data_IF_778940717512
#
_entry.id   IF_778940717512
#
_cell.length_a   1.000
_cell.length_b   1.000
_cell.length_c   1.000
_cell.angle_alpha   90.00
_cell.angle_beta   90.00
_cell.angle_gamma   90.00
#
_symmetry.space_group_name_H-M   'P 1'
#
loop_
_entity.id
_entity.type
_entity.pdbx_description
1 polymer ?
#
# COMPACT_ATOMS: atom_id res chain seq x y z
N UNK A 1 -2.24 -28.49 2.95
CA UNK A 1 -2.56 -27.98 4.18
C UNK A 1 -1.21 -26.52 4.26
N UNK A 2 -2.05 -25.96 5.04
CA UNK A 2 -1.39 -24.17 4.86
C UNK A 2 0.03 -24.85 6.05
N UNK A 3 1.16 -24.68 5.71
CA UNK A 3 2.45 -24.27 6.16
C UNK A 3 2.08 -23.99 7.82
N UNK A 4 2.09 -24.52 9.46
CA UNK A 4 1.92 -23.98 10.05
C UNK A 4 3.74 -23.59 10.93
N UNK A 5 3.93 -22.33 11.09
CA UNK A 5 5.10 -22.05 12.22
C UNK A 5 4.75 -21.60 13.54
N UNK A 6 5.70 -21.53 14.34
CA UNK A 6 5.79 -20.89 16.07
C UNK A 6 6.65 -19.82 15.73
N UNK A 7 6.25 -19.00 16.56
CA UNK A 7 6.87 -17.46 17.30
C UNK A 7 7.69 -18.14 17.50
N UNK A 8 8.93 -17.43 17.67
CA UNK A 8 10.20 -17.78 18.48
C UNK A 8 10.67 -16.59 19.64
N UNK A 9 10.59 -15.35 18.51
CA UNK A 9 10.81 -14.33 18.80
C UNK A 9 10.28 -13.03 18.34
N UNK A 10 9.97 -11.61 19.12
CA UNK A 10 9.10 -10.66 19.35
C UNK A 10 10.10 -9.84 19.35
N UNK A 11 10.59 -8.68 18.37
CA UNK A 11 10.90 -7.86 18.57
C UNK A 11 10.46 -6.44 18.44
N UNK A 12 9.82 -5.59 18.96
CA UNK A 12 9.26 -4.71 18.22
C UNK A 12 8.03 -4.98 17.18
N UNK A 13 8.08 -4.42 16.02
CA UNK A 13 7.58 -4.82 14.28
C UNK A 13 8.06 -5.83 14.15
N UNK A 14 9.31 -6.88 14.19
CA UNK A 14 9.79 -7.77 13.89
C UNK A 14 9.62 -9.26 14.58
N UNK A 15 9.07 -9.94 14.43
CA UNK A 15 9.23 -11.29 14.02
C UNK A 15 9.88 -12.46 13.87
N UNK A 16 10.31 -13.39 14.38
CA UNK A 16 11.02 -14.61 13.99
C UNK A 16 10.18 -15.44 13.95
N UNK A 17 9.80 -16.26 13.05
CA UNK A 17 8.78 -17.61 13.27
C UNK A 17 9.58 -18.82 12.34
N UNK A 18 9.41 -20.04 13.76
CA UNK A 18 10.55 -21.28 13.32
C UNK A 18 9.37 -22.03 12.44
N UNK A 19 9.21 -22.63 11.17
CA UNK A 19 8.46 -23.67 11.13
C UNK A 19 9.32 -24.83 10.40
N UNK A 20 7.89 -26.16 10.94
CA UNK A 20 8.92 -27.72 11.51
C UNK A 20 8.66 -28.12 9.80
N UNK A 21 8.10 -27.96 8.61
CA UNK A 21 7.71 -28.46 7.68
C UNK A 21 8.72 -28.35 6.13
N UNK A 22 8.24 -29.01 5.47
CA UNK A 22 9.20 -29.11 4.04
C UNK A 22 9.41 -28.07 3.34
N UNK A 23 8.57 -27.28 3.69
CA UNK A 23 8.24 -25.74 2.93
C UNK A 23 8.83 -24.49 3.94
N UNK A 24 9.46 -24.01 3.89
CA UNK A 24 9.91 -22.75 4.48
C UNK A 24 9.04 -21.70 3.33
N UNK A 25 8.63 -20.82 3.57
CA UNK A 25 7.79 -19.46 3.22
C UNK A 25 9.02 -19.18 2.66
N UNK A 26 8.32 -18.48 1.20
CA UNK A 26 9.23 -17.51 0.70
C UNK A 26 9.03 -15.96 1.32
N UNK A 27 10.03 -14.96 0.51
CA UNK A 27 10.49 -13.92 0.60
C UNK A 27 9.14 -12.88 0.68
N UNK A 28 8.61 -12.23 0.92
CA UNK A 28 7.45 -11.13 0.33
C UNK A 28 6.20 -12.28 0.77
N UNK A 29 6.13 -13.56 1.42
CA UNK A 29 4.93 -14.01 1.38
C UNK A 29 4.02 -13.65 3.05
N UNK A 30 3.12 -13.72 3.00
CA UNK A 30 2.18 -13.05 3.79
C UNK A 30 1.90 -14.32 4.69
N UNK A 31 2.13 -14.15 6.30
CA UNK A 31 1.69 -15.03 7.09
C UNK A 31 0.46 -14.44 8.20
N UNK A 32 -0.08 -14.92 8.51
CA UNK A 32 -1.45 -14.67 9.44
C UNK A 32 -0.73 -15.22 10.76
N UNK A 33 -0.76 -14.42 11.64
CA UNK A 33 -0.89 -14.89 12.86
C UNK A 33 -2.17 -14.67 13.95
N UNK A 34 -3.14 -15.50 14.39
CA UNK A 34 -4.05 -15.49 14.93
C UNK A 34 -4.11 -14.89 16.02
N UNK A 35 -4.83 -13.76 16.92
CA UNK A 35 -5.15 -13.36 18.08
C UNK A 35 -5.68 -13.48 19.08
N UNK A 36 -5.64 -13.62 20.18
CA UNK A 36 -6.39 -14.14 21.02
C UNK A 36 -8.21 -13.28 21.22
N UNK A 37 -7.99 -11.90 20.91
CA UNK A 37 -9.34 -11.36 20.66
C UNK A 37 -9.99 -12.05 19.57
N UNK A 38 -9.72 -13.04 18.99
CA UNK A 38 -10.42 -13.30 17.31
C UNK A 38 -9.96 -12.55 16.12
N UNK A 39 -9.10 -11.80 16.47
CA UNK A 39 -8.24 -10.48 15.09
C UNK A 39 -7.09 -11.75 14.68
N UNK A 40 -6.77 -10.86 13.52
CA UNK A 40 -5.46 -11.68 12.74
C UNK A 40 -4.27 -10.39 12.67
N UNK A 41 -3.28 -10.67 13.08
CA UNK A 41 -2.01 -9.61 12.47
C UNK A 41 -1.44 -10.42 11.26
N UNK A 42 -1.77 -9.58 10.06
CA UNK A 42 -0.69 -10.07 9.08
C UNK A 42 0.59 -9.62 9.08
N UNK A 43 1.79 -10.40 8.69
CA UNK A 43 2.94 -10.50 9.12
C UNK A 43 3.91 -10.67 7.43
N UNK A 44 4.87 -9.79 6.93
CA UNK A 44 5.35 -10.34 5.91
C UNK A 44 7.06 -10.53 6.20
N UNK A 45 7.26 -11.99 5.33
CA UNK A 45 8.60 -12.52 4.90
C UNK A 45 9.41 -11.32 4.46
N UNK A 46 10.69 -10.83 5.74
CA UNK A 46 11.16 -10.40 4.98
C UNK A 46 12.78 -10.60 4.31
N UNK A 47 13.35 -11.96 5.36
CA UNK A 47 14.39 -12.51 5.59
C UNK A 47 14.44 -13.92 6.01
N UNK A 48 14.97 -14.86 5.70
CA UNK A 48 15.43 -16.23 5.71
C UNK A 48 16.57 -16.03 6.82
N UNK A 49 16.38 -16.62 8.24
CA UNK A 49 17.69 -17.02 9.26
C UNK A 49 18.62 -17.97 9.01
N UNK A 50 17.74 -18.52 8.34
CA UNK A 50 18.82 -20.48 8.52
C UNK A 50 17.70 -21.09 9.55
N UNK A 51 17.97 -22.87 10.10
CA UNK A 51 17.58 -23.64 11.00
C UNK A 51 15.98 -23.24 10.43
N UNK A 52 15.11 -23.58 9.48
CA UNK A 52 13.57 -23.12 9.33
C UNK A 52 13.58 -21.69 9.87
N UNK A 53 13.97 -20.89 9.55
CA UNK A 53 13.72 -19.39 10.70
C UNK A 53 13.16 -18.92 9.79
N UNK A 54 12.04 -17.78 9.55
CA UNK A 54 11.95 -16.81 8.50
C UNK A 54 11.82 -15.30 9.62
N UNK A 55 12.67 -13.88 9.17
CA UNK A 55 12.06 -12.91 10.10
C UNK A 55 11.29 -12.47 9.19
N UNK A 56 10.04 -11.77 10.05
CA UNK A 56 8.98 -11.13 9.64
C UNK A 56 8.92 -9.65 10.21
N UNK A 57 8.08 -8.66 9.53
CA UNK A 57 7.78 -7.73 9.67
C UNK A 57 6.16 -7.47 9.78
N UNK A 58 5.73 -7.19 10.65
CA UNK A 58 4.56 -7.36 10.86
C UNK A 58 3.30 -5.16 10.49
N UNK A 59 2.64 -6.23 9.91
CA UNK A 59 1.67 -4.93 9.33
C UNK A 59 1.21 -4.36 10.36
N UNK A 60 0.55 -4.57 11.52
CA UNK A 60 -0.25 -4.46 12.59
C UNK A 60 0.73 -4.56 14.05
N UNK A 61 -0.20 -4.01 15.18
CA UNK A 61 0.83 -3.93 16.54
C UNK A 61 0.75 -5.13 16.71
N UNK A 62 1.92 -5.29 17.20
CA UNK A 62 2.45 -6.83 18.11
C UNK A 62 2.34 -7.01 19.15
N UNK A 63 1.76 -6.21 20.23
CA UNK A 63 1.12 -6.52 21.62
C UNK A 63 0.38 -7.48 21.68
N UNK A 64 1.07 -8.16 22.96
CA UNK A 64 0.34 -9.57 22.92
C UNK A 64 0.46 -10.95 22.23
N UNK A 65 1.87 -10.52 21.82
CA UNK A 65 2.17 -11.56 20.72
C UNK A 65 3.25 -12.25 21.78
N UNK A 66 3.12 -13.76 22.06
CA UNK A 66 3.99 -14.25 22.75
C UNK A 66 4.61 -15.28 21.76
N UNK A 67 5.93 -16.02 22.69
CA UNK A 67 6.53 -16.73 22.25
C UNK A 67 5.54 -18.50 21.99
N UNK A 68 5.78 -19.02 21.09
CA UNK A 68 5.02 -20.29 20.81
C UNK A 68 3.90 -20.12 19.90
N UNK A 69 3.15 -18.91 19.99
CA UNK A 69 2.26 -19.22 19.06
C UNK A 69 2.33 -19.23 17.56
N UNK A 70 0.96 -19.25 17.23
CA UNK A 70 1.09 -20.17 15.91
C UNK A 70 0.77 -18.69 14.71
N UNK A 71 1.99 -19.25 13.45
CA UNK A 71 1.69 -18.32 12.36
C UNK A 71 1.62 -19.29 11.14
N UNK A 72 0.30 -19.20 10.67
CA UNK A 72 0.41 -19.95 9.44
C UNK A 72 0.80 -19.53 8.04
N UNK A 73 1.09 -19.29 7.47
CA UNK A 73 1.65 -19.38 6.32
C UNK A 73 0.92 -19.24 4.78
N UNK A 74 0.52 -18.12 4.35
CA UNK A 74 -0.55 -17.71 2.86
C UNK A 74 -0.16 -18.70 1.89
N UNK A 75 1.29 -18.87 1.78
CA UNK A 75 1.38 -19.32 0.01
C UNK A 75 1.42 -17.88 -0.84
N UNK A 76 0.98 -16.99 -0.25
CA UNK A 76 0.98 -16.01 -1.26
C UNK A 76 1.22 -14.46 -0.69
N UNK A 77 1.73 -13.26 -1.50
CA UNK A 77 2.24 -12.23 -1.16
C UNK A 77 0.91 -12.08 -0.58
N UNK A 78 1.24 -10.53 0.31
CA UNK A 78 -0.18 -9.67 0.53
C UNK A 78 -0.31 -9.33 -0.53
N UNK A 79 -1.86 -8.97 -0.66
CA UNK A 79 -2.85 -9.04 -2.07
C UNK A 79 -3.86 -7.99 -1.57
N UNK A 80 -3.86 -7.09 -2.66
CA UNK A 80 -5.14 -5.85 -2.53
C UNK A 80 -6.29 -6.23 -3.60
N UNK A 81 -7.15 -5.02 -3.35
CA UNK A 81 -8.30 -5.07 -4.33
C UNK A 81 -8.06 -4.55 -5.02
N UNK A 82 -8.10 -4.63 -6.12
CA UNK A 82 -7.92 -4.27 -7.74
C UNK A 82 -9.33 -3.95 -9.10
N UNK A 83 -9.55 -3.49 -9.22
CA UNK A 83 -10.65 -2.88 -10.28
C UNK A 83 -11.22 -1.35 -9.99
N UNK A 84 -12.03 -1.12 -10.92
CA UNK A 84 -13.57 0.14 -11.16
C UNK A 84 -13.69 0.01 -9.80
N UNK A 85 -13.95 -1.09 -9.15
CA UNK A 85 -15.08 -1.28 -7.68
C UNK A 85 -14.13 -0.52 -6.90
N UNK A 86 -12.80 -0.43 -6.88
CA UNK A 86 -12.21 0.21 -5.70
C UNK A 86 -12.08 1.86 -5.85
N UNK A 87 -12.74 2.33 -7.21
CA UNK A 87 -12.73 4.12 -7.01
C UNK A 87 -13.40 4.54 -5.84
N UNK A 88 -13.47 5.71 -5.37
CA UNK A 88 -14.23 6.19 -5.10
C UNK A 88 -13.50 5.66 -3.23
N UNK A 89 -12.95 4.68 -3.12
CA UNK A 89 -12.74 4.21 -1.63
C UNK A 89 -11.64 4.14 -0.94
N UNK A 90 -11.20 4.00 -0.22
CA UNK A 90 -10.00 4.23 1.26
C UNK A 90 -9.88 3.30 1.68
N UNK A 91 -8.51 2.76 1.75
CA UNK A 91 -8.18 1.51 1.92
C UNK A 91 -6.85 1.59 3.20
N UNK A 92 -6.42 0.73 3.58
CA UNK A 92 -5.30 0.79 4.42
C UNK A 92 -4.07 -0.46 3.55
N UNK A 93 -3.09 -0.79 4.22
CA UNK A 93 -2.02 -1.85 3.29
C UNK A 93 -1.99 -2.41 3.30
N UNK A 94 -3.23 -3.41 3.77
CA UNK A 94 -3.94 -4.92 3.63
C UNK A 94 -5.25 -4.60 2.81
N UNK A 95 -5.56 -3.62 2.37
CA UNK A 95 -6.62 -3.92 1.35
C UNK A 95 -8.26 -3.70 2.07
N UNK A 96 -7.95 -3.86 3.47
CA UNK A 96 -9.30 -3.41 3.56
C UNK A 96 -9.91 -1.95 3.89
N UNK A 97 -10.55 -1.72 3.37
CA UNK A 97 -11.56 -0.48 3.33
C UNK A 97 -11.97 0.51 5.18
N UNK A 98 -11.67 1.40 4.99
CA UNK A 98 -11.14 2.47 5.96
C UNK A 98 -12.06 3.55 6.07
N UNK A 99 -12.95 3.56 5.03
CA UNK A 99 -14.33 4.46 4.61
C UNK A 99 -15.40 4.33 5.50
N UNK A 100 -15.50 3.32 6.65
CA UNK A 100 -16.90 2.91 7.22
C UNK A 100 -17.86 2.44 6.18
N UNK A 101 -17.60 2.17 4.87
CA UNK A 101 -18.62 1.34 3.60
C UNK A 101 -17.91 -0.32 3.81
N UNK A 102 -19.06 -1.02 3.53
CA UNK A 102 -18.51 -2.59 3.18
C UNK A 102 -17.50 -2.94 2.02
N UNK A 103 -16.82 -4.27 2.07
CA UNK A 103 -15.79 -4.49 1.15
C UNK A 103 -16.63 -4.08 0.15
N UNK A 104 -15.31 -4.06 -1.56
CA UNK A 104 -16.14 -4.08 -2.39
C UNK A 104 -16.27 -5.21 -2.97
N UNK A 105 -17.48 -5.00 -3.83
CA UNK A 105 -17.58 -6.69 -4.48
C UNK A 105 -17.25 -6.44 -5.56
N UNK A 106 -17.35 -8.16 -6.13
CA UNK A 106 -16.86 -7.80 -7.65
C UNK A 106 -15.66 -7.48 -8.29
N UNK A 107 -14.45 -7.33 -7.04
CA UNK A 107 -12.79 -7.13 -6.92
C UNK A 107 -12.15 -8.17 -7.32
N UNK A 108 -11.23 -8.34 -8.19
CA UNK A 108 -10.39 -9.14 -7.82
C UNK A 108 -8.55 -8.81 -6.99
N UNK A 109 -7.81 -9.78 -6.87
CA UNK A 109 -7.06 -9.59 -5.53
C UNK A 109 -5.79 -9.83 -6.52
N UNK A 110 -4.83 -8.51 -6.31
CA UNK A 110 -3.29 -8.74 -6.84
C UNK A 110 -2.61 -8.40 -5.68
N UNK A 111 -0.86 -8.73 -5.95
CA UNK A 111 0.04 -8.95 -5.01
C UNK A 111 0.87 -7.68 -5.12
N UNK A 112 0.55 -6.94 -4.02
CA UNK A 112 2.04 -5.88 -3.74
C UNK A 112 3.11 -5.82 -4.30
N UNK A 113 3.58 -7.12 -4.26
CA UNK A 113 4.40 -7.21 -5.06
C UNK A 113 4.86 -7.62 -6.52
N UNK A 114 4.94 -6.47 -7.28
CA UNK A 114 4.89 -7.03 -8.93
C UNK A 114 5.80 -6.89 -9.77
N UNK A 115 6.60 -7.75 -10.51
CA UNK A 115 8.22 -7.57 -11.28
C UNK A 115 7.69 -6.34 -12.24
N UNK A 116 8.65 -5.45 -12.45
CA UNK A 116 8.49 -4.83 -13.56
C UNK A 116 8.14 -4.90 -15.14
N UNK A 117 7.56 -4.27 -16.14
CA UNK A 117 7.64 -4.65 -17.46
C UNK A 117 8.58 -5.37 -17.87
N UNK A 118 8.90 -6.15 -18.79
CA UNK A 118 9.91 -6.63 -19.40
C UNK A 118 10.37 -5.39 -20.70
N UNK A 119 11.76 -5.62 -21.04
CA UNK A 119 12.12 -4.42 -21.92
C UNK A 119 10.97 -4.13 -23.34
N UNK A 120 10.74 -5.28 -23.66
CA UNK A 120 9.99 -5.48 -24.65
C UNK A 120 8.83 -4.76 -24.94
N UNK A 121 8.36 -4.60 -23.55
CA UNK A 121 7.05 -3.93 -23.09
C UNK A 121 6.87 -2.94 -23.02
N UNK A 122 7.87 -1.89 -23.01
CA UNK A 122 8.41 -0.81 -22.52
C UNK A 122 8.87 0.57 -23.96
N UNK A 123 7.56 1.30 -23.58
CA UNK A 123 7.40 2.06 -25.07
C UNK A 123 8.69 2.94 -24.87
N UNK A 124 9.27 3.35 -26.20
CA UNK A 124 10.84 4.15 -26.71
C UNK A 124 10.14 5.36 -26.81
N UNK A 125 8.79 5.91 -27.24
CA UNK A 125 8.06 6.82 -27.45
C UNK A 125 8.23 8.06 -26.42
N UNK A 126 8.60 8.95 -26.28
CA UNK A 126 8.40 10.15 -25.03
C UNK A 126 7.70 10.83 -25.44
N UNK A 127 6.15 10.61 -24.63
CA UNK A 127 5.24 12.03 -24.71
C UNK A 127 5.06 12.40 -23.56
N UNK A 128 4.70 13.51 -23.58
CA UNK A 128 4.65 15.09 -22.63
C UNK A 128 3.12 15.21 -22.01
N UNK A 129 3.07 14.94 -21.10
CA UNK A 129 1.87 14.70 -20.19
C UNK A 129 1.39 16.22 -20.27
N UNK A 130 0.50 16.90 -20.36
CA UNK A 130 -0.20 18.22 -20.42
C UNK A 130 -0.80 18.13 -19.03
N UNK A 131 -0.29 19.10 -18.14
CA UNK A 131 -0.26 19.45 -16.78
C UNK A 131 -1.77 20.17 -16.46
N UNK A 132 -2.09 21.24 -17.15
CA UNK A 132 -2.70 22.77 -17.18
C UNK A 132 -2.14 23.36 -16.58
N UNK A 133 -1.26 22.70 -15.68
CA UNK A 133 -0.58 23.78 -14.72
C UNK A 133 0.38 24.73 -15.44
N UNK A 134 0.46 25.73 -16.37
CA UNK A 134 1.25 26.86 -16.79
C UNK A 134 2.87 26.89 -16.48
N UNK A 135 3.11 26.86 -15.05
CA UNK A 135 4.42 26.52 -14.67
C UNK A 135 5.27 25.23 -15.12
N UNK A 136 4.37 24.36 -14.75
CA UNK A 136 4.89 22.94 -15.06
C UNK A 136 5.09 22.29 -16.11
N UNK A 137 4.14 23.06 -17.37
CA UNK A 137 4.00 23.00 -18.67
C UNK A 137 4.94 23.52 -19.48
N UNK A 138 5.67 24.56 -18.86
CA UNK A 138 6.60 25.53 -19.60
C UNK A 138 7.78 25.25 -19.40
N UNK A 139 7.97 25.35 -17.88
CA UNK A 139 9.50 25.49 -17.23
C UNK A 139 9.82 23.91 -16.91
N UNK A 140 9.09 22.90 -16.65
CA UNK A 140 9.46 21.74 -16.22
C UNK A 140 8.68 20.58 -17.20
N UNK A 141 8.06 20.44 -17.95
CA UNK A 141 7.30 19.67 -18.74
C UNK A 141 7.18 17.99 -18.02
N UNK A 142 5.88 17.52 -17.63
CA UNK A 142 6.14 16.07 -17.53
C UNK A 142 6.17 15.24 -18.61
N UNK A 143 6.48 14.19 -18.30
CA UNK A 143 7.11 13.05 -19.02
C UNK A 143 5.32 11.82 -19.00
N UNK A 144 4.54 11.39 -20.29
CA UNK A 144 4.29 10.44 -19.51
C UNK A 144 4.70 9.19 -19.45
N UNK A 145 4.57 8.21 -17.94
CA UNK A 145 5.32 7.16 -17.50
C UNK A 145 6.52 7.47 -16.63
N UNK A 146 7.26 8.93 -16.63
CA UNK A 146 8.08 9.55 -15.66
C UNK A 146 7.65 9.46 -14.39
N UNK A 147 8.54 9.32 -13.42
CA UNK A 147 8.73 9.62 -11.74
C UNK A 147 9.09 11.42 -11.56
N UNK A 148 7.95 12.09 -11.18
CA UNK A 148 8.42 13.49 -10.84
C UNK A 148 8.10 13.52 -9.05
N UNK A 149 9.26 14.34 -8.51
CA UNK A 149 9.64 14.81 -7.55
C UNK A 149 8.96 16.16 -7.01
N UNK A 150 8.20 16.42 -6.51
CA UNK A 150 7.87 17.81 -5.50
C UNK A 150 8.47 17.99 -4.41
N UNK A 151 9.38 18.73 -4.20
CA UNK A 151 10.50 19.27 -2.96
C UNK A 151 10.16 20.22 -2.67
N UNK A 152 9.99 20.47 -1.51
CA UNK A 152 9.47 21.81 -1.00
C UNK A 152 8.86 21.78 0.98
N UNK A 153 9.26 22.49 1.99
CA UNK A 153 9.13 22.59 2.87
C UNK A 153 7.79 22.32 3.80
N UNK A 154 7.07 22.62 4.59
CA UNK A 154 5.96 22.46 5.22
C UNK A 154 4.76 23.71 4.17
N UNK A 155 3.81 23.83 4.39
CA UNK A 155 2.72 24.77 3.64
C UNK A 155 3.18 25.25 2.62
N UNK A 156 4.31 24.90 1.81
CA UNK A 156 4.52 25.31 0.17
C UNK A 156 3.64 25.08 -0.72
N UNK A 157 2.38 24.12 -0.80
CA UNK A 157 1.65 23.83 -1.70
C UNK A 157 1.52 22.49 -2.29
N UNK A 158 2.19 22.00 -1.86
CA UNK A 158 2.68 20.67 -2.61
C UNK A 158 1.15 19.76 -2.52
N UNK A 159 0.71 19.45 -1.94
CA UNK A 159 -0.44 18.95 -1.53
C UNK A 159 -1.43 19.77 -2.54
N UNK A 160 -2.05 21.08 -2.79
CA UNK A 160 -2.76 21.63 -3.55
C UNK A 160 -2.12 21.42 -5.11
N UNK A 161 -1.06 21.62 -5.66
CA UNK A 161 -0.25 21.31 -6.65
C UNK A 161 -1.37 19.10 -7.11
N UNK A 162 -0.20 18.33 -6.09
CA UNK A 162 -1.07 17.08 -6.21
C UNK A 162 -2.42 17.06 -6.68
N UNK A 163 -3.66 17.67 -5.73
CA UNK A 163 -4.72 17.67 -5.95
C UNK A 163 -5.52 18.53 -7.78
N UNK A 164 -4.46 19.39 -7.78
CA UNK A 164 -4.65 20.09 -9.26
C UNK A 164 -4.67 18.84 -10.37
N UNK A 165 -3.11 18.30 -9.78
CA UNK A 165 -2.49 17.13 -10.98
C UNK A 165 -3.75 16.27 -11.24
N UNK A 166 -4.71 15.51 -9.95
CA UNK A 166 -5.41 14.79 -10.02
C UNK A 166 -6.40 15.11 -10.81
N UNK A 167 -7.20 16.17 -10.08
CA UNK A 167 -8.70 16.71 -11.49
C UNK A 167 -8.29 17.33 -12.57
N UNK A 168 -7.14 17.60 -13.18
CA UNK A 168 -6.69 17.49 -14.72
C UNK A 168 -6.71 16.12 -15.24
N UNK A 169 -5.77 15.25 -14.51
CA UNK A 169 -6.24 13.86 -15.40
C UNK A 169 -7.66 13.50 -15.04
N UNK A 170 -8.41 13.70 -14.35
CA UNK A 170 -9.55 13.22 -14.17
C UNK A 170 -10.54 13.53 -15.47
N UNK A 171 -10.56 15.44 -15.42
CA UNK A 171 -11.41 15.84 -16.01
C UNK A 171 -10.85 16.40 -17.32
N UNK A 172 -9.36 15.99 -17.84
CA UNK A 172 -9.26 16.59 -19.23
C UNK A 172 -8.91 15.43 -19.81
N UNK A 173 -7.65 14.26 -19.02
CA UNK A 173 -7.55 13.18 -19.59
C UNK A 173 -8.35 11.51 -19.19
N UNK A 174 -9.70 12.23 -18.90
CA UNK A 174 -10.13 11.01 -18.54
C UNK A 174 -9.68 9.42 -17.19
N UNK A 175 -8.92 10.10 -16.89
CA UNK A 175 -7.75 8.78 -16.02
C UNK A 175 -8.15 8.83 -15.10
N UNK A 176 -7.70 7.32 -14.33
CA UNK A 176 -8.04 7.19 -13.19
C UNK A 176 -6.79 7.83 -11.85
N UNK A 177 -6.64 7.67 -10.64
CA UNK A 177 -5.72 8.68 -10.33
C UNK A 177 -5.54 7.19 -8.86
N UNK A 178 -4.67 6.89 -8.60
CA UNK A 178 -4.00 6.34 -6.96
C UNK A 178 -3.73 7.36 -6.36
N UNK A 179 -4.06 7.21 -4.51
CA UNK A 179 -3.36 8.50 -4.00
C UNK A 179 -2.88 7.60 -2.53
N UNK A 180 -1.22 7.67 -2.53
CA UNK A 180 -0.58 6.57 -1.22
C UNK A 180 -0.51 7.99 -0.38
N UNK A 181 -1.19 7.74 0.75
CA UNK A 181 -0.46 8.94 1.84
C UNK A 181 0.67 7.56 3.34
N UNK A 182 1.68 8.21 2.85
CA UNK A 182 2.87 7.70 3.21
C UNK A 182 3.26 8.63 4.82
N UNK A 183 3.22 8.18 6.23
CA UNK A 183 3.14 8.53 7.24
C UNK A 183 3.13 10.04 7.19
N UNK A 184 1.95 10.70 6.92
CA UNK A 184 1.22 11.77 6.72
C UNK A 184 0.15 11.82 8.12
N UNK A 185 0.15 13.16 8.70
CA UNK A 185 -1.02 12.96 9.40
C UNK A 185 -2.29 12.71 9.30
N UNK A 186 -2.97 12.27 10.36
CA UNK A 186 -4.41 11.67 10.02
C UNK A 186 -5.76 12.69 9.51
N UNK A 187 -5.36 13.89 10.04
CA UNK A 187 -5.87 14.79 9.38
C UNK A 187 -6.42 15.63 8.17
N UNK A 188 -4.63 15.42 7.69
CA UNK A 188 -4.34 15.91 6.83
C UNK A 188 -5.21 14.95 5.27
N UNK A 189 -4.95 14.00 5.36
CA UNK A 189 -5.65 12.52 4.77
C UNK A 189 -6.93 12.88 4.84
N UNK A 190 -7.91 12.97 5.88
CA UNK A 190 -9.30 13.48 5.83
C UNK A 190 -9.67 14.26 5.15
N UNK A 191 -8.78 15.89 5.59
CA UNK A 191 -8.99 16.96 4.67
C UNK A 191 -9.09 16.62 3.13
N UNK A 192 -7.71 16.12 2.94
CA UNK A 192 -8.00 15.74 1.30
C UNK A 192 -8.77 15.21 0.75
N UNK A 193 -9.64 14.26 1.35
CA UNK A 193 -10.55 13.05 1.41
C UNK A 193 -11.64 14.07 1.08
N UNK A 194 -12.33 15.32 1.78
CA UNK A 194 -13.69 15.80 1.77
C UNK A 194 -13.04 16.96 0.25
N UNK A 195 -11.91 17.18 0.30
CA UNK A 195 -11.85 18.34 -0.88
C UNK A 195 -11.67 17.66 -1.37
N UNK A 196 -11.56 16.14 -2.28
CA UNK A 196 -11.54 15.34 -3.40
C UNK A 196 -13.24 15.50 -4.00
N UNK A 197 -13.92 14.77 -2.59
CA UNK A 197 -15.30 14.90 -2.36
C UNK A 197 -16.15 15.73 -2.59
N UNK A 198 -15.72 16.93 -2.36
CA UNK A 198 -16.23 17.80 -2.87
C UNK A 198 -15.91 18.68 -4.31
N UNK A 199 -14.94 18.24 -4.69
CA UNK A 199 -14.28 18.84 -6.26
C UNK A 199 -14.96 17.95 -7.25
N UNK A 200 -15.25 16.17 -6.81
CA UNK A 200 -16.32 15.41 -7.39
C UNK A 200 -14.93 14.57 -8.44
N UNK A 201 -13.93 14.72 -7.72
CA UNK A 201 -12.78 13.90 -8.44
C UNK A 201 -12.58 12.70 -7.56
N UNK A 202 -12.92 12.39 -6.69
CA UNK A 202 -13.05 10.81 -5.96
C UNK A 202 -13.38 10.04 -6.57
N UNK A 203 -14.99 9.85 -7.49
CA UNK A 203 -14.83 8.97 -8.14
C UNK A 203 -14.20 8.04 -9.32
N UNK A 204 -13.10 8.67 -9.59
CA UNK A 204 -12.14 8.55 -10.34
C UNK A 204 -10.66 8.26 -9.47
N UNK A 205 -10.60 8.28 -8.01
CA UNK A 205 -9.24 7.96 -7.13
C UNK A 205 -9.71 6.70 -6.27
N UNK A 206 -8.59 6.37 -6.11
CA UNK A 206 -8.35 5.46 -5.45
C UNK A 206 -7.20 5.45 -4.46
N UNK A 207 -7.60 6.07 -2.84
CA UNK A 207 -7.33 6.59 -1.96
C UNK A 207 -6.58 5.31 -1.31
N UNK A 208 -5.07 4.87 -0.74
CA UNK A 208 -4.68 4.05 0.32
C UNK A 208 -3.83 4.86 1.31
N UNK A 209 -3.71 4.51 2.42
CA UNK A 209 -3.44 5.55 3.78
C UNK A 209 -2.62 4.49 4.55
N UNK A 210 -1.22 5.07 4.57
CA UNK A 210 -0.67 4.05 6.03
C UNK A 210 0.21 5.60 6.62
N UNK A 211 -0.89 5.90 7.56
CA UNK A 211 -0.96 7.32 8.20
C UNK A 211 0.64 7.18 9.50
N UNK A 212 0.47 7.82 9.98
CA UNK A 212 1.66 8.23 11.63
C UNK A 212 1.06 6.91 11.91
N UNK A 213 0.09 7.12 12.71
CA UNK A 213 -0.82 6.48 13.27
C UNK A 213 -0.84 4.57 13.35
N UNK A 214 -0.29 4.37 11.84
CA UNK A 214 -0.03 2.98 11.77
C UNK A 214 1.58 2.23 11.87
N UNK A 215 1.80 0.82 12.16
CA UNK A 215 3.18 0.88 12.94
C UNK A 215 3.67 0.81 11.02
N UNK A 216 5.07 0.63 11.63
CA UNK A 216 6.46 0.76 10.61
C UNK A 216 6.01 0.35 9.13
N UNK A 217 5.92 -1.32 9.95
CA UNK A 217 5.47 -1.99 8.82
C UNK A 217 4.57 -2.08 7.59
N UNK A 218 3.27 -1.43 8.19
CA UNK A 218 2.49 -0.77 7.10
C UNK A 218 2.74 0.26 6.20
N UNK A 219 3.48 1.44 7.23
CA UNK A 219 4.02 2.44 6.55
C UNK A 219 5.32 2.27 5.64
N UNK A 220 5.66 1.18 5.06
CA UNK A 220 6.52 0.68 4.57
C UNK A 220 6.15 0.61 3.38
N UNK A 221 5.03 -0.24 3.36
CA UNK A 221 4.19 -1.20 1.88
C UNK A 221 3.26 -0.69 1.62
N UNK A 222 2.75 0.74 2.06
CA UNK A 222 1.62 1.72 1.70
C UNK A 222 1.82 2.14 0.18
N UNK A 223 3.17 2.47 -0.09
CA UNK A 223 3.38 2.90 -1.58
C UNK A 223 3.88 2.12 -2.54
#
# INVERSE_FOLDING_TARGET
MADSGKITQVIGAVLDVKFAGNRLPEINEAIKVPLQDGGELVVEVAQHLGDDTVRCIAMGTTDGLVRGMEAIATGKPISVPVGENTLGRIFNVLGAPIDNKPAPEGVSYEPIHRAAPEFVEQSTQQELLETGIKVVDLLCPYQKGGKIGLFGGAGVGKTVLIQELIRNIATEHGGYSVFTGVGERTREGNDLYHEMTESGVIDKTTMVFGQMNEPPGARMRVG
#
